data_IF_399105097748
#
_entry.id   IF_399105097748
#
_cell.length_a   1.000
_cell.length_b   1.000
_cell.length_c   1.000
_cell.angle_alpha   90.00
_cell.angle_beta   90.00
_cell.angle_gamma   90.00
#
_symmetry.space_group_name_H-M   'P 1'
#
loop_
_entity.id
_entity.type
_entity.pdbx_description
1 polymer ?
#
# COMPACT_ATOMS: atom_id res chain seq x y z
N UNK A 1 -12.72 1.34 29.79
CA UNK A 1 -12.07 0.31 29.02
C UNK A 1 -13.10 -0.16 27.97
N UNK A 2 -13.92 -0.71 28.06
CA UNK A 2 -14.68 -1.22 27.04
C UNK A 2 -14.84 -0.41 26.04
N UNK A 3 -15.91 1.22 26.51
CA UNK A 3 -16.27 1.85 25.11
C UNK A 3 -15.28 2.45 24.04
N UNK A 4 -14.05 3.06 25.07
CA UNK A 4 -13.29 3.55 24.40
C UNK A 4 -12.31 2.42 23.12
N UNK A 5 -12.16 1.05 23.79
CA UNK A 5 -11.73 0.15 23.01
C UNK A 5 -12.91 0.04 21.08
N UNK A 6 -14.04 -0.36 21.90
CA UNK A 6 -14.99 -0.47 20.04
C UNK A 6 -15.22 1.04 19.70
N UNK A 7 -14.93 1.89 20.36
CA UNK A 7 -14.59 3.05 19.26
C UNK A 7 -13.76 3.32 18.47
N UNK A 8 -12.60 2.64 18.90
CA UNK A 8 -11.47 2.70 18.44
C UNK A 8 -11.36 1.55 17.03
N UNK A 9 -11.92 0.42 17.26
CA UNK A 9 -12.39 -0.62 16.62
C UNK A 9 -13.59 -0.15 15.37
N UNK A 10 -14.24 0.40 15.36
CA UNK A 10 -15.38 1.51 14.78
C UNK A 10 -14.85 2.21 13.95
N UNK A 11 -13.35 2.94 14.10
CA UNK A 11 -12.66 4.27 13.20
C UNK A 11 -12.03 2.98 12.62
N UNK A 12 -11.68 2.27 12.85
CA UNK A 12 -10.36 1.18 12.31
C UNK A 12 -11.60 0.98 11.00
N UNK A 13 -12.43 0.45 11.39
CA UNK A 13 -13.68 -0.24 10.20
C UNK A 13 -14.04 1.18 9.31
N UNK A 14 -14.15 2.03 9.95
CA UNK A 14 -14.56 3.17 8.99
C UNK A 14 -13.63 3.61 7.81
N UNK A 15 -11.97 3.45 8.60
CA UNK A 15 -11.09 3.75 7.78
C UNK A 15 -10.90 2.88 6.60
N UNK A 16 -11.06 1.42 6.84
CA UNK A 16 -11.16 0.71 5.81
C UNK A 16 -12.00 0.79 4.88
N UNK A 17 -13.59 1.32 5.15
CA UNK A 17 -14.81 1.30 4.80
C UNK A 17 -14.71 2.89 3.63
N UNK A 18 -14.01 3.38 4.42
CA UNK A 18 -13.55 5.01 3.65
C UNK A 18 -12.71 4.44 2.25
N UNK A 19 -11.89 4.08 3.05
CA UNK A 19 -10.66 3.47 1.94
C UNK A 19 -11.43 3.13 0.26
N UNK A 20 -12.33 1.81 0.69
CA UNK A 20 -12.97 0.79 -0.55
C UNK A 20 -13.63 1.76 -1.00
N UNK A 21 -14.45 2.85 -0.24
CA UNK A 21 -15.75 3.77 -0.92
C UNK A 21 -15.31 4.65 -1.60
N UNK A 22 -13.86 5.11 -1.75
CA UNK A 22 -13.09 6.37 -2.15
C UNK A 22 -12.82 5.16 -3.68
N UNK A 23 -11.87 4.31 -3.42
CA UNK A 23 -11.55 3.65 -4.19
C UNK A 23 -13.11 3.74 -6.10
N UNK A 24 -13.88 3.27 -5.46
CA UNK A 24 -14.54 2.92 -6.17
C UNK A 24 -16.18 3.85 -6.44
N UNK A 25 -15.25 5.25 -6.22
CA UNK A 25 -16.09 6.77 -6.54
C UNK A 25 -15.40 7.81 -7.20
N UNK A 26 -14.09 7.73 -6.49
CA UNK A 26 -13.08 8.95 -7.41
C UNK A 26 -11.78 8.63 -7.96
N UNK A 27 -11.49 8.98 -8.67
CA UNK A 27 -10.32 9.04 -9.48
C UNK A 27 -9.45 10.02 -9.38
N UNK A 28 -7.54 9.93 -8.88
CA UNK A 28 -7.03 11.22 -8.83
C UNK A 28 -6.24 11.40 -10.16
N UNK A 29 -6.49 12.60 -10.63
CA UNK A 29 -6.83 13.14 -12.11
C UNK A 29 -5.36 13.34 -12.40
N UNK A 30 -4.09 13.12 -11.26
CA UNK A 30 -2.73 12.81 -11.72
C UNK A 30 -1.99 12.92 -10.51
N UNK A 31 -1.91 11.16 -10.24
CA UNK A 31 -0.69 10.73 -9.21
C UNK A 31 0.43 11.11 -9.10
N UNK A 32 0.79 11.90 -8.00
CA UNK A 32 2.13 12.67 -7.85
C UNK A 32 3.21 11.59 -8.01
N UNK A 33 3.00 10.60 -7.63
CA UNK A 33 4.08 9.44 -7.45
C UNK A 33 3.73 8.56 -9.10
N UNK A 34 4.53 8.37 -9.99
CA UNK A 34 4.83 7.16 -10.66
C UNK A 34 4.37 5.88 -10.49
N UNK A 35 4.81 4.62 -11.30
CA UNK A 35 4.51 3.26 -10.96
C UNK A 35 5.41 3.03 -9.77
N UNK A 36 4.90 2.35 -8.63
CA UNK A 36 5.55 1.87 -7.89
C UNK A 36 7.07 0.73 -7.80
N UNK A 37 8.03 1.06 -8.34
CA UNK A 37 9.38 -0.24 -8.38
C UNK A 37 9.41 -0.72 -7.33
N UNK A 38 10.49 -1.61 -7.14
CA UNK A 38 10.60 -2.36 -5.84
C UNK A 38 11.64 -1.84 -5.12
N UNK A 39 12.31 -0.85 -5.69
CA UNK A 39 13.06 0.26 -5.10
C UNK A 39 12.64 0.92 -4.04
N UNK A 40 11.57 1.40 -4.51
CA UNK A 40 11.00 2.30 -3.89
C UNK A 40 10.26 1.98 -2.50
N UNK A 41 9.91 0.44 -2.55
CA UNK A 41 9.14 -0.38 -1.24
C UNK A 41 10.32 -0.06 -0.55
N UNK A 42 12.10 -0.77 -0.75
CA UNK A 42 12.94 -0.51 -0.05
C UNK A 42 13.50 0.24 0.41
N UNK A 43 13.15 1.60 -0.22
CA UNK A 43 13.05 3.32 0.77
C UNK A 43 12.22 3.40 1.48
N UNK A 44 11.10 2.87 1.18
CA UNK A 44 10.10 3.38 2.14
C UNK A 44 10.46 2.08 3.46
N UNK A 45 10.30 0.80 3.41
CA UNK A 45 10.69 0.51 4.32
C UNK A 45 11.64 0.86 5.03
N UNK A 46 13.02 1.03 4.54
CA UNK A 46 14.16 1.92 5.44
C UNK A 46 13.87 2.93 6.12
N UNK A 47 12.89 3.56 5.56
CA UNK A 47 12.85 4.81 6.19
C UNK A 47 11.63 4.63 7.32
N UNK A 48 10.48 3.73 7.41
CA UNK A 48 9.58 3.38 8.25
C UNK A 48 10.16 2.66 9.44
N UNK A 49 11.58 2.15 9.13
CA UNK A 49 12.08 1.31 9.99
C UNK A 49 13.04 2.39 11.14
N UNK A 50 13.97 3.32 9.95
CA UNK A 50 14.87 3.88 10.54
C UNK A 50 13.77 5.34 11.28
N UNK A 51 12.69 5.68 10.73
CA UNK A 51 12.35 6.83 11.23
C UNK A 51 11.95 6.99 12.57
N UNK A 52 11.91 6.14 13.42
CA UNK A 52 11.12 6.21 14.54
C UNK A 52 12.56 6.34 15.84
N UNK A 53 13.53 5.64 15.03
CA UNK A 53 14.45 6.08 16.17
C UNK A 53 15.65 7.17 15.77
N UNK A 54 15.00 7.78 14.41
CA UNK A 54 15.34 9.12 14.43
C UNK A 54 14.89 10.30 15.30
N UNK A 55 13.71 9.74 15.35
CA UNK A 55 12.37 11.07 16.10
C UNK A 55 13.01 10.84 17.60
N UNK A 56 13.48 9.75 17.71
CA UNK A 56 13.83 9.74 19.40
C UNK A 56 14.84 10.87 19.94
N UNK A 57 15.68 10.99 18.50
CA UNK A 57 16.87 12.54 18.71
C UNK A 57 16.59 13.91 17.80
N UNK A 58 15.41 14.23 16.81
CA UNK A 58 15.24 15.04 16.39
C UNK A 58 14.27 15.88 16.97
N UNK A 59 14.70 17.29 17.48
CA UNK A 59 13.73 18.08 18.36
C UNK A 59 12.02 17.66 18.11
N UNK A 60 11.04 17.89 18.91
CA UNK A 60 9.29 17.76 18.82
C UNK A 60 8.82 18.37 17.54
N UNK A 61 9.38 19.80 17.59
CA UNK A 61 8.97 20.38 16.86
C UNK A 61 9.28 20.61 15.01
N UNK A 62 10.76 19.58 15.03
CA UNK A 62 10.75 19.45 13.98
C UNK A 62 9.49 18.35 13.30
N UNK A 63 9.33 17.11 14.24
CA UNK A 63 8.82 15.99 13.59
C UNK A 63 7.19 16.55 13.62
N UNK A 64 6.82 17.19 13.91
CA UNK A 64 5.47 17.58 14.46
C UNK A 64 4.99 18.21 12.64
N UNK A 65 6.23 19.27 12.56
CA UNK A 65 6.27 20.00 11.37
C UNK A 65 6.21 19.11 9.96
N UNK A 66 7.16 18.19 9.89
CA UNK A 66 7.09 17.01 8.98
C UNK A 66 6.61 16.51 8.82
N UNK A 67 5.15 16.03 9.79
CA UNK A 67 4.38 15.11 9.92
C UNK A 67 2.72 16.30 9.48
N UNK A 68 2.59 17.34 9.63
CA UNK A 68 2.26 17.83 9.70
C UNK A 68 1.84 18.65 7.62
N UNK A 69 3.06 18.93 7.56
CA UNK A 69 3.41 18.89 6.43
C UNK A 69 2.98 17.86 5.18
N UNK A 70 3.55 16.41 5.60
CA UNK A 70 2.66 15.11 4.97
C UNK A 70 1.53 15.11 5.23
N UNK A 71 0.72 15.49 6.33
CA UNK A 71 -0.67 15.21 6.67
C UNK A 71 -1.45 16.33 5.56
N UNK A 72 -1.08 17.59 5.56
CA UNK A 72 -1.49 18.86 5.05
C UNK A 72 -1.59 18.35 3.54
N UNK A 73 -0.43 17.81 2.78
CA UNK A 73 -0.22 17.63 1.70
C UNK A 73 -1.02 16.30 0.90
N UNK A 74 -1.10 15.20 1.55
CA UNK A 74 -2.24 14.20 1.86
C UNK A 74 -3.89 14.60 1.54
N UNK A 75 -3.77 15.18 2.58
CA UNK A 75 -5.40 15.79 2.80
C UNK A 75 -5.99 16.27 1.76
N UNK A 76 -5.13 17.28 1.20
CA UNK A 76 -5.30 18.31 -0.20
C UNK A 76 -5.28 17.20 -0.99
N UNK A 77 -4.66 16.34 -1.44
CA UNK A 77 -4.83 15.32 -2.67
C UNK A 77 -5.64 14.62 -2.39
N UNK A 78 -5.98 14.26 -1.38
CA UNK A 78 -7.46 13.50 -1.23
C UNK A 78 -8.87 14.11 -1.22
N UNK A 79 -8.75 15.17 -0.81
CA UNK A 79 -10.26 15.99 -0.82
C UNK A 79 -10.09 16.84 -2.37
N UNK A 80 -9.40 17.01 -3.04
CA UNK A 80 -9.59 17.82 -4.50
C UNK A 80 -10.14 16.79 -5.15
N UNK A 81 -10.84 15.22 -5.94
CA UNK A 81 -11.42 15.09 -6.70
C UNK A 81 -13.08 14.98 -5.56
N UNK A 82 -13.02 15.56 -4.54
CA UNK A 82 -14.05 14.97 -3.92
C UNK A 82 -14.94 16.53 -3.85
N UNK A 83 -14.28 18.03 -3.21
CA UNK A 83 -14.43 19.49 -3.10
C UNK A 83 -13.84 19.95 -4.10
N UNK A 84 -13.03 19.84 -4.74
CA UNK A 84 -12.53 20.36 -5.74
C UNK A 84 -11.38 21.28 -5.36
N UNK A 85 -10.54 21.37 -6.54
CA UNK A 85 -8.81 21.46 -5.97
C UNK A 85 -8.87 23.05 -5.97
N UNK A 86 -10.04 23.77 -5.78
CA UNK A 86 -10.08 25.13 -4.92
C UNK A 86 -10.52 25.18 -3.04
N UNK A 87 -11.05 24.03 -3.54
CA UNK A 87 -11.70 23.53 -1.84
C UNK A 87 -10.74 23.31 -0.94
N UNK A 88 -10.03 22.25 -1.71
CA UNK A 88 -9.26 21.13 -1.17
C UNK A 88 -7.92 22.12 -0.58
N UNK A 89 -7.81 22.92 -1.65
CA UNK A 89 -6.81 24.04 -1.08
C UNK A 89 -7.27 24.73 0.22
N UNK A 90 -8.31 24.94 0.46
CA UNK A 90 -8.95 25.46 1.75
C UNK A 90 -9.16 24.70 3.03
N UNK A 91 -9.47 23.75 2.43
CA UNK A 91 -10.11 22.98 3.46
C UNK A 91 -9.15 22.15 4.16
N UNK A 92 -7.69 21.69 3.35
CA UNK A 92 -6.76 21.09 4.07
C UNK A 92 -6.17 21.54 5.22
N UNK A 93 -5.45 22.81 4.54
CA UNK A 93 -4.75 24.02 5.68
C UNK A 93 -5.95 24.20 6.66
N UNK A 94 -6.99 24.33 6.40
CA UNK A 94 -7.95 24.78 7.67
C UNK A 94 -7.91 23.75 8.79
N UNK A 95 -8.36 22.14 8.28
CA UNK A 95 -8.29 21.16 9.72
C UNK A 95 -7.09 20.85 9.87
N UNK A 96 -5.81 21.24 8.92
CA UNK A 96 -4.26 21.00 10.19
C UNK A 96 -3.90 22.22 11.23
N UNK A 97 -4.62 23.56 10.73
CA UNK A 97 -4.55 24.80 11.64
C UNK A 97 -5.58 24.42 12.77
N UNK A 98 -6.92 23.64 12.69
CA UNK A 98 -7.58 23.38 13.52
C UNK A 98 -7.08 22.17 14.77
N UNK A 99 -6.16 21.47 13.94
CA UNK A 99 -5.51 20.54 14.94
C UNK A 99 -4.56 21.31 15.80
N UNK A 100 -3.84 22.18 14.89
CA UNK A 100 -2.87 22.85 15.76
C UNK A 100 -3.36 24.05 16.61
N UNK A 101 -4.71 24.86 16.40
CA UNK A 101 -4.99 25.43 17.51
C UNK A 101 -5.63 24.94 18.61
N UNK A 102 -6.39 23.41 18.01
CA UNK A 102 -6.97 23.10 19.68
C UNK A 102 -5.75 22.00 20.50
N UNK A 103 -4.41 21.91 19.60
CA UNK A 103 -3.15 22.01 20.92
C UNK A 103 -3.11 23.71 21.13
N UNK A 104 -2.88 24.26 20.96
CA UNK A 104 -2.37 25.63 21.38
C UNK A 104 -3.47 25.91 22.45
N UNK A 105 -4.76 25.69 22.05
CA UNK A 105 -6.23 26.24 22.98
C UNK A 105 -6.10 25.01 24.63
N UNK A 106 -5.15 23.89 24.17
CA UNK A 106 -5.67 23.21 25.74
C UNK A 106 -6.71 22.49 25.24
N UNK A 107 -7.61 22.07 24.63
CA UNK A 107 -9.04 21.21 23.47
C UNK A 107 -8.59 19.90 23.76
N UNK A 108 -8.06 18.81 24.29
CA UNK A 108 -7.53 17.79 24.69
C UNK A 108 -8.78 17.01 23.57
N UNK A 109 -9.90 16.88 23.66
CA UNK A 109 -11.23 16.18 22.90
C UNK A 109 -11.13 17.00 21.55
N UNK A 110 -11.28 18.23 21.19
CA UNK A 110 -10.72 18.77 20.18
C UNK A 110 -9.82 18.67 19.14
N UNK A 111 -8.72 18.24 20.30
CA UNK A 111 -7.21 18.05 19.29
C UNK A 111 -7.71 16.02 18.50
N UNK A 112 -8.04 15.61 19.62
CA UNK A 112 -8.14 14.13 19.33
C UNK A 112 -9.33 14.32 18.21
N UNK A 113 -10.47 14.38 17.95
CA UNK A 113 -10.93 14.62 17.10
C UNK A 113 -10.74 14.56 15.74
N UNK A 114 -9.58 15.82 15.46
CA UNK A 114 -9.32 16.75 14.31
C UNK A 114 -8.26 15.92 14.07
N UNK A 115 -7.31 15.15 14.91
CA UNK A 115 -6.24 14.70 15.04
C UNK A 115 -6.44 13.18 14.04
N UNK A 116 -7.37 12.45 14.86
CA UNK A 116 -8.03 11.22 14.30
C UNK A 116 -8.87 11.57 12.88
N UNK A 117 -9.32 12.09 12.38
CA UNK A 117 -10.05 12.51 11.18
C UNK A 117 -8.86 13.02 10.06
N UNK A 118 -7.81 13.74 10.41
CA UNK A 118 -6.95 13.73 9.48
C UNK A 118 -5.87 12.61 9.53
N UNK A 119 -5.95 11.66 10.57
CA UNK A 119 -5.73 10.46 9.86
C UNK A 119 -6.18 9.54 9.14
N UNK A 120 -7.43 9.82 9.58
CA UNK A 120 -8.22 8.55 8.31
C UNK A 120 -7.72 9.09 7.17
N UNK A 121 -8.29 10.55 7.04
CA UNK A 121 -8.20 10.81 5.58
C UNK A 121 -6.70 11.05 5.04
N UNK A 122 -5.64 11.21 5.60
CA UNK A 122 -4.42 10.25 5.55
C UNK A 122 -4.31 8.89 5.02
N UNK A 123 -4.38 7.91 6.02
CA UNK A 123 -4.63 6.32 5.70
C UNK A 123 -5.62 6.25 4.39
N UNK A 124 -6.66 6.96 3.93
CA UNK A 124 -7.71 6.92 3.00
C UNK A 124 -6.52 7.36 2.05
N UNK A 125 -6.43 8.51 2.09
CA UNK A 125 -5.06 9.33 0.90
C UNK A 125 -4.27 8.23 0.38
N UNK A 126 -3.33 7.91 1.28
CA UNK A 126 -2.36 6.97 0.88
C UNK A 126 -2.73 5.39 0.60
N UNK A 127 -3.87 5.20 0.82
CA UNK A 127 -4.62 3.82 0.21
C UNK A 127 -4.73 3.75 -1.35
N UNK A 128 -5.55 4.82 -1.36
CA UNK A 128 -5.96 5.17 -2.36
C UNK A 128 -4.82 6.02 -3.90
N UNK A 129 -3.68 6.52 -3.15
CA UNK A 129 -2.52 6.86 -3.90
C UNK A 129 -1.94 5.60 -4.94
N UNK A 130 -1.55 4.48 -3.31
CA UNK A 130 -0.87 3.64 -3.90
C UNK A 130 -1.50 2.57 -4.70
N UNK A 131 -2.99 1.98 -4.29
CA UNK A 131 -3.99 1.50 -5.30
C UNK A 131 -3.78 2.05 -6.53
N UNK A 132 -3.94 3.29 -7.53
CA UNK A 132 -4.01 4.19 -8.11
C UNK A 132 -2.77 4.08 -9.03
N UNK A 133 -1.76 3.97 -8.32
CA UNK A 133 -0.30 3.68 -8.72
C UNK A 133 0.00 2.81 -8.99
N UNK A 134 -0.92 1.52 -8.71
CA UNK A 134 -0.74 0.65 -9.51
C UNK A 134 0.39 -0.49 -8.53
N UNK A 135 0.16 -0.20 -7.57
CA UNK A 135 0.86 -1.06 -6.46
C UNK A 135 0.65 -2.51 -6.15
N UNK A 136 1.60 -3.30 -6.25
CA UNK A 136 1.74 -4.48 -6.21
C UNK A 136 1.32 -5.62 -5.42
N UNK A 137 0.25 -6.76 -5.17
CA UNK A 137 0.33 -7.21 -3.87
C UNK A 137 1.26 -8.08 -3.49
N UNK A 138 2.45 -8.28 -3.87
CA UNK A 138 3.67 -8.67 -4.20
C UNK A 138 4.40 -7.39 -2.96
N UNK A 139 4.54 -6.28 -3.42
CA UNK A 139 5.08 -4.90 -2.62
C UNK A 139 4.39 -5.07 -1.38
N UNK A 140 2.79 -4.85 -1.45
CA UNK A 140 2.71 -4.78 -0.20
C UNK A 140 2.92 -5.98 1.03
N UNK A 141 2.71 -7.39 0.33
CA UNK A 141 3.11 -8.40 1.38
C UNK A 141 4.58 -8.66 1.60
N UNK A 142 5.75 -7.83 1.08
CA UNK A 142 6.79 -7.42 1.27
C UNK A 142 6.90 -6.31 2.19
N UNK A 143 6.09 -5.57 2.00
CA UNK A 143 5.62 -4.25 2.99
C UNK A 143 5.85 -4.58 4.40
N UNK A 144 4.36 -5.82 4.29
CA UNK A 144 3.89 -6.23 5.32
C UNK A 144 4.78 -7.43 6.78
N UNK A 145 5.49 -8.32 5.59
CA UNK A 145 6.63 -8.74 6.10
C UNK A 145 7.70 -8.12 6.65
N UNK A 146 7.90 -7.00 5.97
CA UNK A 146 9.09 -6.30 6.76
C UNK A 146 8.85 -5.46 8.03
N UNK A 147 7.66 -4.78 7.91
CA UNK A 147 6.78 -4.23 8.92
C UNK A 147 6.32 -4.88 10.46
N UNK A 148 6.35 -6.26 9.98
CA UNK A 148 5.82 -7.80 10.78
C UNK A 148 7.73 -7.75 11.88
N UNK A 149 8.90 -7.85 10.77
CA UNK A 149 10.08 -7.78 11.64
C UNK A 149 10.41 -6.71 12.13
N UNK A 150 10.18 -5.41 12.19
CA UNK A 150 10.14 -4.39 12.86
C UNK A 150 9.64 -4.37 14.14
N UNK A 151 7.94 -4.40 13.70
CA UNK A 151 7.10 -4.29 14.98
C UNK A 151 7.60 -5.70 16.21
N UNK A 152 8.02 -6.55 15.61
CA UNK A 152 8.28 -8.04 16.47
C UNK A 152 10.01 -7.23 17.13
N UNK A 153 10.61 -6.90 16.43
CA UNK A 153 11.81 -6.03 17.22
C UNK A 153 11.94 -4.87 18.60
N UNK A 154 10.88 -4.32 17.62
CA UNK A 154 10.42 -2.96 18.64
C UNK A 154 10.06 -3.35 19.87
N UNK A 155 8.92 -4.23 19.32
CA UNK A 155 7.90 -4.27 20.62
C UNK A 155 8.39 -5.50 21.76
N UNK A 156 9.31 -6.32 20.62
CA UNK A 156 9.92 -7.45 21.71
C UNK A 156 10.71 -7.32 22.16
N UNK A 157 11.69 -6.46 21.66
CA UNK A 157 13.91 -6.00 22.11
C UNK A 157 13.86 -4.83 22.61
N UNK A 158 12.81 -3.75 22.74
CA UNK A 158 12.89 -2.35 22.53
C UNK A 158 11.74 -1.40 23.61
N UNK A 159 12.16 -1.00 24.24
CA UNK A 159 11.03 0.09 24.56
C UNK A 159 10.55 1.42 23.46
N UNK A 160 11.06 1.29 22.53
CA UNK A 160 10.99 2.29 20.94
C UNK A 160 9.70 2.30 21.22
N UNK A 161 8.56 1.67 20.83
CA UNK A 161 7.05 1.64 20.67
C UNK A 161 6.67 2.50 21.67
N UNK A 162 6.79 2.37 22.72
CA UNK A 162 6.48 3.06 24.01
C UNK A 162 7.13 4.27 24.52
N UNK A 163 8.31 4.41 23.92
CA UNK A 163 9.09 5.79 24.44
C UNK A 163 8.33 6.61 22.92
N UNK A 164 8.10 6.23 22.23
CA UNK A 164 7.63 6.93 20.74
C UNK A 164 6.15 7.37 21.05
N UNK A 165 5.53 6.61 21.49
CA UNK A 165 3.83 6.75 21.33
C UNK A 165 3.56 8.02 22.54
N UNK A 166 4.60 7.94 23.98
CA UNK A 166 4.54 8.44 25.12
C UNK A 166 4.83 9.97 24.50
N UNK A 167 5.80 10.13 24.14
CA UNK A 167 6.82 11.63 23.31
C UNK A 167 5.61 12.12 22.51
N UNK A 168 4.91 10.96 21.52
CA UNK A 168 4.04 11.81 20.57
C UNK A 168 2.67 11.74 21.16
N UNK A 169 2.52 11.57 22.21
CA UNK A 169 1.03 11.94 23.06
C UNK A 169 0.45 13.20 22.99
N UNK A 170 -0.42 13.71 22.80
CA UNK A 170 -1.28 15.25 22.72
C UNK A 170 -0.47 16.02 22.22
N UNK A 171 0.32 15.81 20.98
CA UNK A 171 1.00 16.98 19.63
C UNK A 171 -0.04 16.47 18.76
N UNK A 172 -0.26 17.74 18.02
CA UNK A 172 -0.89 17.90 16.69
C UNK A 172 -0.27 16.83 15.86
N UNK A 173 -0.83 16.00 14.96
CA UNK A 173 -0.97 15.28 13.97
C UNK A 173 0.09 14.15 14.62
N UNK A 174 -0.29 13.69 15.61
CA UNK A 174 0.15 12.67 16.39
C UNK A 174 -0.05 11.02 15.59
N UNK A 175 1.11 10.23 15.24
CA UNK A 175 0.69 9.14 14.32
C UNK A 175 -0.51 7.95 14.33
N UNK A 176 -0.91 8.23 15.73
CA UNK A 176 -1.87 7.21 16.52
C UNK A 176 -3.00 7.63 16.33
N UNK A 177 -4.27 6.40 15.85
CA UNK A 177 -5.80 6.71 16.33
C UNK A 177 -5.66 6.20 17.33
N UNK A 178 -6.57 7.56 18.28
CA UNK A 178 -6.80 7.16 19.62
C UNK A 178 -8.40 7.75 19.90
N UNK A 179 -8.78 6.68 20.94
CA UNK A 179 -10.14 7.33 21.49
C UNK A 179 -10.04 7.46 22.87
N UNK A 180 -8.85 7.63 23.79
CA UNK A 180 -8.37 7.78 24.81
C UNK A 180 -7.24 8.04 24.82
N UNK A 181 -6.84 9.32 25.65
CA UNK A 181 -5.43 9.54 26.70
C UNK A 181 -5.72 9.29 27.73
N UNK A 182 -4.46 8.93 28.28
CA UNK A 182 -4.61 8.84 29.63
C UNK A 182 -3.56 7.54 30.32
N UNK A 183 -3.99 7.24 31.81
CA UNK A 183 -3.57 5.85 32.39
C UNK A 183 -3.83 4.36 31.54
N UNK A 184 -4.41 4.29 30.97
CA UNK A 184 -5.14 3.43 29.82
C UNK A 184 -5.69 3.70 28.60
N UNK A 185 -4.51 4.09 27.75
CA UNK A 185 -4.95 4.63 26.69
C UNK A 185 -5.46 3.73 25.51
N UNK A 186 -6.40 3.87 24.65
CA UNK A 186 -7.10 3.17 23.53
C UNK A 186 -6.72 3.55 22.35
N UNK A 187 -5.74 3.24 21.72
CA UNK A 187 -4.36 3.65 20.43
C UNK A 187 -4.06 2.47 19.60
N UNK A 188 -4.24 2.83 18.38
CA UNK A 188 -3.60 2.34 17.29
C UNK A 188 -2.91 3.15 16.29
N UNK A 189 -1.54 2.08 16.02
CA UNK A 189 -0.95 2.86 14.92
C UNK A 189 -1.31 3.21 13.54
N UNK A 190 -0.79 4.02 13.03
CA UNK A 190 -0.74 5.14 11.72
C UNK A 190 -0.43 3.65 10.89
N UNK A 191 0.79 3.31 11.18
CA UNK A 191 1.32 1.34 10.61
C UNK A 191 0.10 0.55 9.88
N UNK A 192 -0.62 0.03 11.66
CA UNK A 192 -1.57 -1.37 11.89
C UNK A 192 -3.12 -0.83 10.89
N UNK A 193 -3.15 0.58 10.84
CA UNK A 193 -4.24 1.20 10.28
C UNK A 193 -4.02 1.02 8.53
N UNK A 194 -2.87 1.41 8.20
CA UNK A 194 -2.21 1.64 7.00
C UNK A 194 -2.73 -0.13 6.16
N UNK A 195 -2.08 -0.84 7.18
CA UNK A 195 -1.59 -2.29 6.58
C UNK A 195 -3.58 -3.18 6.26
N UNK A 196 -4.39 -2.99 7.45
CA UNK A 196 -5.93 -3.43 7.46
C UNK A 196 -6.46 -2.64 6.62
N UNK A 197 -6.21 -1.22 5.82
CA UNK A 197 -6.77 -0.50 4.97
C UNK A 197 -6.39 -0.88 3.06
N UNK A 198 -5.30 -1.08 3.30
CA UNK A 198 -4.32 -1.40 1.54
C UNK A 198 -4.93 -2.70 1.26
N UNK A 199 -4.24 -3.90 2.14
CA UNK A 199 -4.29 -4.91 1.64
C UNK A 199 -5.92 -5.51 0.94
N UNK A 200 -6.87 -5.40 1.88
CA UNK A 200 -8.77 -5.40 0.67
C UNK A 200 -8.58 -4.96 -0.18
N UNK A 201 -7.91 -4.15 -0.04
CA UNK A 201 -8.30 -3.16 -1.69
C UNK A 201 -7.06 -3.58 -2.73
N UNK A 202 -6.11 -3.40 -2.36
CA UNK A 202 -4.92 -4.25 -3.56
C UNK A 202 -5.74 -5.86 -3.87
N UNK A 203 -5.98 -6.33 -2.77
CA UNK A 203 -6.42 -7.87 -3.18
C UNK A 203 -7.78 -8.00 -4.25
N UNK A 204 -8.53 -6.56 -3.57
CA UNK A 204 -10.05 -6.44 -4.67
C UNK A 204 -9.42 -6.21 -5.99
N UNK A 205 -8.35 -5.30 -6.46
CA UNK A 205 -7.59 -5.02 -7.95
C UNK A 205 -7.30 -6.06 -8.22
N UNK A 206 -6.27 -7.11 -7.92
CA UNK A 206 -5.56 -8.32 -7.92
C UNK A 206 -6.00 -9.46 -8.35
N UNK A 207 -6.94 -9.91 -7.47
CA UNK A 207 -7.81 -11.17 -7.65
C UNK A 207 -9.08 -11.47 -7.17
N UNK A 208 -9.65 -9.91 -7.45
CA UNK A 208 -11.10 -9.77 -7.46
C UNK A 208 -11.73 -9.95 -5.95
N UNK A 209 -13.47 -9.86 -6.25
CA UNK A 209 -14.18 -9.66 -4.87
C UNK A 209 -13.69 -10.40 -3.55
N UNK A 210 -13.86 -11.89 -4.17
CA UNK A 210 -13.63 -12.92 -3.36
C UNK A 210 -12.67 -12.58 -2.34
N UNK A 211 -10.97 -12.28 -2.85
CA UNK A 211 -9.90 -12.70 -2.01
C UNK A 211 -10.26 -11.26 -1.02
N UNK A 212 -10.89 -10.23 -1.78
CA UNK A 212 -11.21 -8.54 -0.52
C UNK A 212 -11.74 -8.98 0.25
N UNK A 213 -13.16 -9.50 -0.14
CA UNK A 213 -14.13 -10.09 1.33
C UNK A 213 -13.22 -11.20 2.13
N UNK A 214 -12.35 -11.80 1.90
CA UNK A 214 -11.60 -12.61 2.85
C UNK A 214 -10.28 -11.97 3.58
N UNK A 215 -9.80 -11.11 3.28
CA UNK A 215 -9.03 -10.21 3.46
C UNK A 215 -9.69 -9.68 4.78
N UNK A 216 -10.64 -8.71 4.07
CA UNK A 216 -11.44 -7.66 4.96
C UNK A 216 -11.87 -8.53 6.47
N UNK A 217 -12.87 -10.00 6.49
CA UNK A 217 -12.98 -10.92 7.03
C UNK A 217 -12.01 -11.72 8.29
N UNK A 218 -10.69 -11.88 7.58
CA UNK A 218 -9.73 -12.07 8.57
C UNK A 218 -9.21 -10.98 9.21
N UNK A 219 -9.40 -9.94 8.51
CA UNK A 219 -8.89 -8.81 9.07
C UNK A 219 -9.60 -8.77 10.44
N UNK A 220 -11.72 -8.23 10.82
CA UNK A 220 -12.45 -8.24 11.18
C UNK A 220 -12.30 -9.40 12.53
N UNK A 221 -11.58 -10.76 11.96
CA UNK A 221 -11.89 -11.63 12.59
C UNK A 221 -10.44 -11.42 14.02
N UNK A 222 -9.28 -11.21 13.17
CA UNK A 222 -7.60 -10.46 13.92
C UNK A 222 -8.12 -9.44 15.05
N UNK A 223 -9.21 -8.28 14.45
CA UNK A 223 -9.46 -7.42 15.42
C UNK A 223 -10.22 -8.15 16.30
N UNK A 224 -11.52 -8.58 15.83
CA UNK A 224 -12.58 -9.26 17.48
C UNK A 224 -11.65 -10.27 18.22
N UNK A 225 -10.57 -10.80 17.80
CA UNK A 225 -10.16 -11.61 18.82
C UNK A 225 -8.82 -10.39 19.94
N UNK A 226 -8.49 -9.86 19.45
CA UNK A 226 -7.54 -8.30 19.70
C UNK A 226 -8.49 -7.63 20.76
N UNK A 227 -9.63 -7.30 20.36
CA UNK A 227 -10.76 -6.48 21.15
C UNK A 227 -11.20 -7.65 22.18
N UNK A 228 -11.42 -9.02 22.45
CA UNK A 228 -11.46 -10.00 22.79
C UNK A 228 -10.46 -10.02 23.96
N UNK A 229 -9.04 -9.85 23.65
CA UNK A 229 -7.76 -10.07 24.26
C UNK A 229 -7.72 -8.74 25.96
N UNK A 230 -8.03 -8.57 25.01
CA UNK A 230 -7.90 -6.54 25.81
C UNK A 230 -8.84 -6.79 27.00
N UNK A 231 -9.92 -7.02 26.67
CA UNK A 231 -11.61 -6.88 27.38
C UNK A 231 -11.44 -8.09 28.48
N UNK A 232 -10.52 -9.38 28.13
CA UNK A 232 -10.19 -10.08 29.62
C UNK A 232 -9.38 -9.84 30.02
N UNK A 233 -8.24 -8.76 29.99
CA UNK A 233 -7.36 -8.07 30.69
C UNK A 233 -5.85 -8.83 30.29
N UNK A 234 -6.05 -9.18 29.13
CA UNK A 234 -4.62 -9.15 28.23
C UNK A 234 -4.30 -7.54 27.80
N UNK A 235 -2.76 -7.54 27.42
CA UNK A 235 -1.81 -6.10 27.75
C UNK A 235 -2.48 -5.98 25.42
N UNK A 236 -2.22 -4.95 24.95
CA UNK A 236 -2.39 -4.98 23.58
C UNK A 236 -1.63 -5.67 22.88
N UNK A 237 -2.08 -6.40 21.97
CA UNK A 237 -1.18 -7.10 20.98
C UNK A 237 -0.95 -6.19 20.10
N UNK A 238 0.67 -6.32 19.51
CA UNK A 238 1.48 -5.49 18.30
C UNK A 238 0.67 -6.47 17.17
N UNK A 239 -0.12 -5.65 16.45
CA UNK A 239 -0.98 -6.10 15.67
C UNK A 239 -0.80 -6.49 14.20
N UNK A 240 0.83 -5.82 13.63
CA UNK A 240 1.66 -6.38 12.63
C UNK A 240 2.18 -7.29 12.99
N UNK A 241 2.36 -7.94 13.96
CA UNK A 241 3.34 -9.38 14.16
C UNK A 241 2.07 -10.72 13.97
N UNK A 242 1.29 -10.43 13.99
CA UNK A 242 0.25 -11.39 13.46
C UNK A 242 -0.67 -11.08 11.87
N UNK A 243 -0.90 -9.71 11.75
CA UNK A 243 -1.45 -9.01 10.33
C UNK A 243 -0.10 -9.06 9.17
N UNK A 244 0.63 -8.75 9.44
CA UNK A 244 1.88 -9.05 8.26
C UNK A 244 2.06 -10.81 7.91
N UNK A 245 2.04 -11.58 9.18
CA UNK A 245 2.10 -13.06 8.36
C UNK A 245 0.83 -13.45 7.72
N UNK A 246 -0.12 -12.71 8.34
CA UNK A 246 -1.46 -13.23 7.74
C UNK A 246 -1.60 -12.96 6.09
N UNK A 247 -1.13 -11.40 5.73
CA UNK A 247 -0.94 -10.68 4.86
C UNK A 247 0.02 -11.39 3.58
N UNK A 248 0.78 -12.39 4.04
CA UNK A 248 1.90 -12.57 3.42
C UNK A 248 1.53 -14.13 2.49
N UNK A 249 0.98 -14.54 3.97
CA UNK A 249 0.19 -15.90 3.39
C UNK A 249 -0.93 -16.35 2.81
N UNK A 250 -1.62 -14.75 2.88
CA UNK A 250 -2.83 -14.63 1.82
C UNK A 250 -2.60 -14.65 0.72
N UNK A 251 -1.38 -13.66 0.37
CA UNK A 251 -0.62 -13.50 -1.05
C UNK A 251 -0.06 -14.69 -1.54
N UNK A 252 0.50 -15.68 -0.81
CA UNK A 252 1.06 -16.88 -1.67
C UNK A 252 -0.24 -17.74 -1.98
N UNK A 253 -1.38 -17.80 -1.23
CA UNK A 253 -2.34 -18.42 -1.54
C UNK A 253 -2.80 -18.01 -2.82
N UNK A 254 -3.32 -16.73 -3.28
CA UNK A 254 -4.06 -15.82 -4.07
C UNK A 254 -3.31 -16.19 -5.33
N UNK A 255 -1.92 -15.94 -5.36
CA UNK A 255 -0.76 -16.36 -6.83
C UNK A 255 -0.94 -17.28 -6.56
N UNK A 256 -0.91 -18.24 -5.81
CA UNK A 256 -0.86 -19.86 -6.47
C UNK A 256 -2.23 -20.34 -6.65
N UNK A 257 -3.47 -19.81 -6.36
CA UNK A 257 -4.64 -19.98 -6.96
C UNK A 257 -4.73 -19.47 -8.42
N UNK A 258 -4.46 -17.95 -8.67
CA UNK A 258 -4.37 -17.57 -10.02
C UNK A 258 -3.17 -18.09 -11.00
N UNK A 259 -2.11 -18.63 -10.13
CA UNK A 259 -1.10 -19.46 -11.46
C UNK A 259 -1.87 -20.36 -11.74
N UNK A 260 -2.70 -21.51 -11.17
CA UNK A 260 -3.37 -22.75 -11.29
C UNK A 260 -4.34 -22.02 -12.69
N UNK A 261 -5.18 -21.32 -12.28
CA UNK A 261 -6.68 -20.17 -13.08
C UNK A 261 -5.98 -19.82 -14.60
N UNK A 262 -4.81 -19.19 -14.52
CA UNK A 262 -4.03 -18.55 -15.27
C UNK A 262 -3.22 -19.69 -16.44
N UNK A 263 -3.60 -20.29 -17.69
CA UNK A 263 -3.12 -21.21 -18.34
C UNK A 263 -1.42 -20.29 -18.60
N UNK A 264 -0.98 -20.80 -18.70
CA UNK A 264 0.98 -19.99 -19.21
C UNK A 264 0.77 -19.31 -20.73
N UNK A 265 0.91 -18.21 -20.95
CA UNK A 265 0.07 -17.77 -22.10
C UNK A 265 1.07 -18.95 -23.20
N UNK A 266 0.32 -19.52 -23.90
CA UNK A 266 0.63 -20.48 -24.79
C UNK A 266 1.76 -19.22 -25.54
N UNK A 267 2.95 -19.62 -26.28
CA UNK A 267 3.32 -18.12 -26.90
C UNK A 267 4.12 -19.29 -28.12
N UNK A 268 3.34 -20.20 -28.68
CA UNK A 268 3.63 -20.83 -29.98
C UNK A 268 4.52 -20.48 -30.74
N UNK A 269 4.90 -18.91 -30.83
CA UNK A 269 5.71 -18.42 -31.62
C UNK A 269 7.47 -18.73 -30.82
N UNK A 270 7.36 -18.54 -29.24
CA UNK A 270 8.48 -18.63 -28.62
C UNK A 270 9.12 -20.03 -28.69
N UNK A 271 7.98 -20.65 -28.72
CA UNK A 271 8.04 -22.48 -28.89
C UNK A 271 8.80 -22.90 -30.17
N UNK A 272 7.96 -22.53 -31.09
CA UNK A 272 8.14 -22.75 -32.53
C UNK A 272 9.60 -22.20 -32.66
N UNK A 273 10.40 -20.63 -31.98
CA UNK A 273 11.53 -19.84 -32.61
C UNK A 273 12.57 -21.15 -31.76
N UNK A 274 12.15 -21.74 -30.58
CA UNK A 274 13.37 -22.87 -29.87
C UNK A 274 13.38 -24.29 -31.37
N UNK A 275 12.18 -24.45 -31.34
CA UNK A 275 11.92 -25.57 -32.74
C UNK A 275 13.16 -25.37 -33.86
N UNK A 276 12.89 -23.93 -33.97
CA UNK A 276 13.85 -23.34 -35.58
C UNK A 276 15.23 -23.30 -35.35
N UNK A 277 16.09 -23.24 -33.87
CA UNK A 277 16.82 -23.37 -33.66
C UNK A 277 17.83 -24.39 -34.24
N UNK A 278 17.64 -25.41 -35.26
CA UNK A 278 18.68 -25.88 -35.98
C UNK A 278 18.78 -25.37 -37.41
N UNK A 279 18.43 -24.57 -37.57
CA UNK A 279 18.22 -23.34 -38.82
C UNK A 279 19.91 -22.53 -38.50
N UNK A 280 20.58 -22.43 -40.19
CA UNK A 280 21.75 -21.67 -40.03
C UNK A 280 21.96 -20.72 -38.97
N UNK A 281 22.83 -20.89 -38.71
CA UNK A 281 23.86 -20.22 -37.53
C UNK A 281 24.00 -18.31 -37.99
N UNK A 282 23.24 -16.87 -37.36
CA UNK A 282 23.23 -15.92 -37.74
C UNK A 282 22.76 -15.38 -38.52
N UNK A 283 21.19 -15.41 -38.74
CA UNK A 283 20.60 -15.11 -39.43
C UNK A 283 19.11 -14.79 -38.61
N UNK A 284 18.82 -13.55 -38.59
CA UNK A 284 17.30 -12.94 -37.83
C UNK A 284 15.94 -13.52 -38.65
N UNK A 285 15.22 -14.19 -37.93
CA UNK A 285 13.77 -14.61 -38.73
C UNK A 285 12.71 -14.01 -37.89
N UNK A 286 11.80 -13.48 -38.45
CA UNK A 286 10.79 -12.98 -38.22
C UNK A 286 9.48 -13.43 -38.48
N UNK A 287 8.72 -14.19 -37.43
CA UNK A 287 7.64 -15.07 -36.97
C UNK A 287 6.42 -14.15 -37.20
N UNK A 288 5.48 -14.91 -37.85
CA UNK A 288 4.13 -14.80 -37.60
C UNK A 288 3.39 -14.69 -36.24
N UNK A 289 2.39 -13.95 -36.03
CA UNK A 289 1.75 -14.06 -34.63
C UNK A 289 1.00 -15.80 -34.94
N UNK A 290 0.90 -16.82 -35.90
CA UNK A 290 0.74 -17.78 -35.74
C UNK A 290 2.17 -18.80 -34.83
N UNK A 291 3.64 -18.06 -35.21
CA UNK A 291 4.98 -18.56 -35.09
C UNK A 291 5.36 -19.35 -36.30
N UNK A 292 4.84 -18.70 -37.30
CA UNK A 292 5.22 -19.36 -38.92
C UNK A 292 6.38 -18.48 -39.62
N UNK A 293 7.49 -18.60 -39.47
CA UNK A 293 8.39 -17.99 -40.25
C UNK A 293 8.01 -17.09 -41.70
N UNK A 294 8.00 -15.82 -41.21
CA UNK A 294 7.86 -14.80 -42.64
C UNK A 294 8.71 -14.25 -43.05
N UNK A 295 9.77 -13.88 -43.17
CA UNK A 295 10.86 -13.42 -43.51
C UNK A 295 12.30 -13.93 -42.59
N UNK A 296 13.74 -13.51 -43.30
CA UNK A 296 14.87 -13.57 -42.59
C UNK A 296 15.24 -12.44 -43.35
N UNK A 297 16.69 -12.04 -41.90
CA UNK A 297 17.65 -11.01 -42.56
C UNK A 297 18.86 -11.06 -41.10
N UNK A 298 19.94 -10.24 -42.02
CA UNK A 298 21.21 -10.29 -41.03
C UNK A 298 20.67 -9.64 -39.75
N UNK A 299 19.95 -8.57 -39.52
CA UNK A 299 19.26 -7.54 -38.86
C UNK A 299 18.14 -8.32 -38.08
N UNK A 300 18.20 -7.71 -36.94
CA UNK A 300 16.37 -7.94 -36.57
C UNK A 300 15.43 -6.77 -37.15
N UNK A 301 15.89 -5.63 -37.51
CA UNK A 301 15.49 -4.54 -38.32
C UNK A 301 15.38 -4.61 -40.10
N UNK A 302 15.62 -5.59 -40.34
CA UNK A 302 15.86 -5.90 -41.62
C UNK A 302 14.64 -7.00 -41.81
N UNK A 303 14.76 -7.98 -40.70
CA UNK A 303 13.88 -9.56 -40.64
C UNK A 303 12.67 -8.86 -40.65
N UNK A 304 12.09 -7.79 -39.43
CA UNK A 304 11.19 -6.89 -39.91
C UNK A 304 10.66 -6.29 -41.14
N UNK A 305 11.70 -5.65 -41.25
CA UNK A 305 11.50 -4.62 -42.88
C UNK A 305 10.50 -5.79 -43.99
N UNK A 306 11.66 -6.84 -43.65
CA UNK A 306 11.42 -7.85 -45.41
C UNK A 306 10.15 -8.66 -44.45
N UNK A 307 9.65 -9.04 -43.35
CA UNK A 307 8.28 -9.35 -42.90
C UNK A 307 6.98 -8.16 -43.74
N UNK A 308 7.41 -6.50 -43.25
CA UNK A 308 6.08 -6.26 -43.82
C UNK A 308 6.38 -6.27 -45.59
N UNK A 309 7.27 -6.43 -46.05
CA UNK A 309 7.20 -6.92 -47.76
C UNK A 309 6.33 -7.65 -47.86
N UNK A 310 6.59 -8.63 -47.31
CA UNK A 310 5.96 -10.01 -47.77
C UNK A 310 4.83 -10.16 -47.10
N UNK A 311 4.13 -8.55 -46.70
CA UNK A 311 2.13 -8.45 -46.30
C UNK A 311 2.09 -9.11 -44.62
N UNK A 312 3.04 -9.38 -43.84
CA UNK A 312 2.85 -9.10 -42.21
C UNK A 312 1.69 -8.23 -41.82
N UNK A 313 0.63 -8.08 -41.14
CA UNK A 313 -0.61 -7.20 -41.00
C UNK A 313 -0.16 -7.03 -39.59
N UNK A 314 0.64 -7.78 -38.50
CA UNK A 314 1.13 -7.06 -37.48
C UNK A 314 2.75 -7.12 -36.82
N UNK A 315 2.81 -6.66 -35.70
CA UNK A 315 4.28 -6.56 -35.56
C UNK A 315 4.65 -8.00 -35.61
N UNK A 316 6.39 -8.56 -36.44
CA UNK A 316 6.24 -9.74 -36.29
C UNK A 316 7.27 -9.92 -35.30
N UNK A 317 7.37 -10.81 -34.27
CA UNK A 317 8.29 -11.75 -33.29
C UNK A 317 9.58 -11.80 -33.93
N UNK A 318 10.53 -11.38 -33.60
CA UNK A 318 12.41 -11.60 -34.51
C UNK A 318 13.18 -12.36 -33.33
N UNK A 319 13.53 -13.33 -33.62
CA UNK A 319 14.38 -14.18 -32.84
C UNK A 319 15.93 -14.07 -33.83
N UNK A 320 16.70 -14.51 -32.85
CA UNK A 320 18.23 -14.57 -33.76
C UNK A 320 18.66 -16.31 -33.13
N UNK A 321 18.93 -16.80 -34.77
CA UNK A 321 19.56 -18.26 -34.65
C UNK A 321 20.70 -18.68 -33.99
N UNK A 322 20.54 -19.11 -32.65
CA UNK A 322 22.48 -18.96 -32.09
C UNK A 322 23.23 -19.93 -32.60
N UNK A 323 24.15 -19.44 -32.57
CA UNK A 323 25.64 -20.55 -33.11
C UNK A 323 25.57 -21.93 -32.37
#
# INVERSE_FOLDING_TARGET
MTPNVLALYALVALTVALAAGYLGRYVIPRPPVGRMVGADIAVMVTALVVMPFAYLHVPVGVVVSVFGLVVMTLTQLMLAPVLGGRWAMIAAPALCAADVAAYAAGWPLALLVVNDALLILLVVGVVNLWAQAAVTPAQVAALAAALTVYDTLATGLSSLTVDFVQRMQGLPFSPVLATSYGANPSLIGLGDCLMLSIWPVVALRAYGKVAAWSAAGLEAVLLAVSIAFVLTGGRPMPLLTVLGPLIFVQWLYWRRWQASRTPAPTRPEVNRALELADAPAGVWVALSPAGAPVAEGATPGLARREARLAGAQGSPVVWRLQE
#
